data_IF_928732199779
#
_entry.id   IF_928732199779
#
_cell.length_a   1.000
_cell.length_b   1.000
_cell.length_c   1.000
_cell.angle_alpha   90.00
_cell.angle_beta   90.00
_cell.angle_gamma   90.00
#
_symmetry.space_group_name_H-M   'P 1'
#
loop_
_entity.id
_entity.type
_entity.pdbx_description
1 polymer ?
#
# COMPACT_ATOMS: atom_id res chain seq x y z
N UNK A 1 8.13 3.26 -3.08
CA UNK A 1 7.14 3.95 -3.67
C UNK A 1 7.51 5.31 -3.28
N UNK A 2 8.52 5.67 -1.39
CA UNK A 2 8.89 7.55 -1.73
C UNK A 2 9.94 7.26 -2.48
N UNK A 3 10.93 6.17 -3.15
CA UNK A 3 12.21 6.05 -4.22
C UNK A 3 11.80 6.71 -5.64
N UNK A 4 10.73 5.77 -5.73
CA UNK A 4 9.72 5.93 -7.33
C UNK A 4 9.33 7.80 -7.29
N UNK A 5 8.97 7.97 -6.18
CA UNK A 5 8.56 9.64 -5.83
C UNK A 5 9.44 10.50 -6.56
N UNK A 6 10.70 10.02 -5.78
CA UNK A 6 11.88 11.11 -5.53
C UNK A 6 12.67 11.18 -7.05
N UNK A 7 12.73 9.81 -7.71
CA UNK A 7 13.34 9.89 -8.67
C UNK A 7 12.69 10.79 -9.76
N UNK A 8 11.49 11.05 -9.61
CA UNK A 8 10.90 11.87 -10.93
C UNK A 8 10.25 11.85 -12.29
N UNK A 9 10.47 10.44 -12.02
CA UNK A 9 10.63 9.74 -13.56
C UNK A 9 9.11 9.29 -14.09
N UNK A 10 8.11 9.42 -13.24
CA UNK A 10 6.68 9.40 -13.11
C UNK A 10 5.74 9.99 -12.15
N UNK A 11 5.15 9.92 -12.35
CA UNK A 11 3.45 10.87 -12.12
C UNK A 11 2.92 10.08 -11.23
N UNK A 12 2.94 9.87 -9.54
CA UNK A 12 2.60 9.43 -8.83
C UNK A 12 1.32 9.74 -7.72
N UNK A 13 0.53 8.66 -7.77
CA UNK A 13 -0.87 8.69 -7.21
C UNK A 13 -0.75 8.18 -6.14
N UNK A 14 -1.22 8.52 -4.65
CA UNK A 14 -1.35 7.91 -3.42
C UNK A 14 -2.67 7.69 -3.21
N UNK A 15 -3.86 6.79 -3.54
CA UNK A 15 -5.00 6.69 -2.95
C UNK A 15 -5.45 6.15 -1.92
N UNK A 16 -6.08 6.80 -1.06
CA UNK A 16 -6.85 5.93 0.08
C UNK A 16 -7.63 5.47 -0.29
N UNK A 17 -8.10 3.90 -0.05
CA UNK A 17 -8.94 3.12 -1.24
C UNK A 17 -10.21 2.81 0.22
N UNK A 18 -11.01 4.15 0.64
CA UNK A 18 -11.40 4.44 2.11
C UNK A 18 -13.26 3.31 1.32
N UNK A 19 -13.61 3.38 0.14
CA UNK A 19 -14.73 2.98 -0.46
C UNK A 19 -14.54 1.62 -0.32
N UNK A 20 -13.10 1.34 -0.68
CA UNK A 20 -12.78 -0.61 -0.46
C UNK A 20 -12.67 -1.12 1.24
N UNK A 21 -12.75 0.14 1.73
CA UNK A 21 -12.60 -0.20 3.12
C UNK A 21 -13.78 -0.51 3.79
N UNK A 22 -15.01 0.04 2.90
CA UNK A 22 -16.21 -0.66 3.33
C UNK A 22 -16.68 -1.77 3.37
N UNK A 23 -15.84 -2.50 2.71
CA UNK A 23 -16.24 -4.29 2.59
C UNK A 23 -16.14 -4.92 4.09
N UNK A 24 -15.05 -4.23 4.62
CA UNK A 24 -14.67 -4.54 6.42
C UNK A 24 -14.85 -3.75 7.73
N UNK A 25 -14.98 -2.68 7.31
CA UNK A 25 -14.92 -1.46 8.19
C UNK A 25 -16.68 -1.03 7.65
N UNK A 26 -17.22 -1.21 8.71
CA UNK A 26 -19.00 -0.68 8.72
C UNK A 26 -19.43 0.37 10.17
N UNK A 27 -18.65 0.78 10.48
CA UNK A 27 -18.38 2.21 11.41
C UNK A 27 -17.82 2.98 10.70
N UNK A 28 -18.64 4.26 10.33
CA UNK A 28 -18.32 5.30 10.03
C UNK A 28 -17.34 6.60 10.51
N UNK A 29 -17.04 5.95 11.91
CA UNK A 29 -16.21 7.21 12.93
C UNK A 29 -14.81 6.31 12.86
N UNK A 30 -14.93 4.86 12.97
CA UNK A 30 -13.75 4.15 13.05
C UNK A 30 -13.08 4.29 11.47
N UNK A 31 -13.66 3.87 10.42
CA UNK A 31 -13.48 4.18 8.66
C UNK A 31 -12.49 5.77 8.71
N UNK A 32 -13.15 6.45 9.19
CA UNK A 32 -12.88 8.43 9.28
C UNK A 32 -11.65 7.91 10.23
N UNK A 33 -11.21 7.39 11.28
CA UNK A 33 -10.33 7.56 12.04
C UNK A 33 -9.21 6.85 11.40
N UNK A 34 -9.42 5.82 10.59
CA UNK A 34 -8.25 4.73 9.74
C UNK A 34 -7.85 5.39 8.79
N UNK A 35 -8.69 6.20 7.99
CA UNK A 35 -7.91 6.80 6.86
C UNK A 35 -7.08 8.32 7.38
N UNK A 36 -7.69 8.72 8.37
CA UNK A 36 -7.22 9.96 8.71
C UNK A 36 -5.36 9.34 9.22
N UNK A 37 -5.13 8.32 10.36
CA UNK A 37 -4.04 7.60 10.52
C UNK A 37 -2.73 7.42 9.67
N UNK A 38 -3.97 6.49 8.09
CA UNK A 38 -3.11 6.02 6.81
C UNK A 38 -2.44 7.49 6.33
N UNK A 39 -3.42 8.53 6.05
CA UNK A 39 -2.64 9.47 5.42
C UNK A 39 -1.55 10.27 6.35
N UNK A 40 -1.74 10.53 7.55
CA UNK A 40 -0.73 10.93 8.53
C UNK A 40 0.31 9.67 8.33
N UNK A 41 0.17 8.35 8.17
CA UNK A 41 1.64 7.11 7.76
C UNK A 41 2.19 7.85 6.38
N UNK A 42 1.31 8.03 5.47
CA UNK A 42 2.07 8.30 4.28
C UNK A 42 2.73 9.57 4.17
N UNK A 43 2.54 10.53 4.89
CA UNK A 43 2.97 11.66 4.97
C UNK A 43 4.41 11.71 5.87
N UNK A 44 4.12 10.90 6.63
CA UNK A 44 5.38 10.47 7.65
C UNK A 44 6.41 9.77 7.18
N UNK A 45 5.98 8.83 6.58
CA UNK A 45 7.36 7.87 5.33
C UNK A 45 7.44 8.93 4.68
N UNK A 46 7.05 9.99 4.30
CA UNK A 46 8.02 10.98 2.71
C UNK A 46 7.01 10.64 1.61
N UNK A 47 5.86 10.58 1.72
CA UNK A 47 5.13 10.87 0.81
C UNK A 47 4.90 12.59 0.65
N UNK A 48 5.67 13.03 -0.28
CA UNK A 48 5.57 14.14 -0.84
C UNK A 48 4.32 14.92 -1.55
N UNK A 49 3.58 16.05 -1.00
CA UNK A 49 2.16 16.23 -1.54
C UNK A 49 2.46 17.38 -2.63
N UNK A 50 4.02 17.92 -2.98
CA UNK A 50 4.53 18.42 -4.21
C UNK A 50 5.14 17.71 -5.12
N UNK A 51 5.27 16.22 -5.03
CA UNK A 51 5.56 15.78 -6.00
C UNK A 51 4.87 14.79 -6.36
N UNK A 52 4.15 14.53 -5.75
CA UNK A 52 2.77 13.14 -6.01
C UNK A 52 1.45 13.62 -5.31
N UNK A 53 0.26 12.88 -5.98
CA UNK A 53 -1.06 13.08 -5.94
C UNK A 53 -1.66 12.39 -4.61
N UNK A 54 -1.69 12.84 -3.14
CA UNK A 54 -2.51 12.38 -2.27
C UNK A 54 -4.03 12.31 -2.05
N UNK A 55 -4.99 11.50 -2.04
CA UNK A 55 -5.85 11.69 -2.28
C UNK A 55 -6.69 10.66 -1.36
N UNK A 56 -8.09 10.51 -1.09
CA UNK A 56 -9.22 9.79 -0.32
C UNK A 56 -9.86 9.58 -1.91
N UNK A 57 -10.03 7.98 -2.19
CA UNK A 57 -10.99 7.44 -3.25
C UNK A 57 -12.43 7.81 -3.48
N UNK A 58 -13.01 8.28 -2.10
CA UNK A 58 -14.09 8.87 -1.99
C UNK A 58 -14.07 10.59 -2.43
N UNK A 59 -13.06 11.27 -2.29
CA UNK A 59 -12.82 12.56 -3.03
C UNK A 59 -13.41 12.31 -4.57
N UNK A 60 -13.64 11.25 -5.09
CA UNK A 60 -13.24 11.65 -6.55
C UNK A 60 -14.29 10.22 -7.00
N UNK A 61 -15.47 11.21 -7.38
CA UNK A 61 -17.14 10.30 -7.40
C UNK A 61 -16.74 9.60 -8.91
N UNK A 62 -16.01 9.63 -9.89
CA UNK A 62 -15.44 9.09 -10.85
C UNK A 62 -15.57 7.70 -10.75
N UNK A 63 -14.99 7.63 -9.48
CA UNK A 63 -14.28 5.73 -9.71
C UNK A 63 -15.53 4.85 -9.24
N UNK A 64 -16.69 5.49 -8.78
CA UNK A 64 -17.53 4.41 -8.89
C UNK A 64 -18.70 4.74 -10.07
N UNK A 65 -18.69 5.66 -11.11
CA UNK A 65 -19.59 5.84 -12.26
C UNK A 65 -18.89 4.53 -13.42
N UNK A 66 -17.40 4.75 -13.25
CA UNK A 66 -16.58 3.65 -13.95
C UNK A 66 -16.57 2.30 -13.61
N UNK A 67 -17.00 1.89 -12.38
CA UNK A 67 -16.73 0.69 -11.75
C UNK A 67 -18.20 0.18 -12.39
N UNK A 68 -19.48 0.90 -12.48
CA UNK A 68 -20.77 0.30 -13.46
C UNK A 68 -20.12 0.28 -14.27
N UNK A 69 -20.30 0.70 -14.95
CA UNK A 69 -20.08 1.12 -16.39
C UNK A 69 -18.75 -0.51 -16.46
N UNK A 70 -17.87 -0.71 -16.11
CA UNK A 70 -17.24 -2.02 -16.10
C UNK A 70 -18.01 -3.03 -15.38
N UNK A 71 -18.83 -3.03 -14.92
CA UNK A 71 -19.93 -3.95 -14.19
C UNK A 71 -21.09 -3.88 -15.42
N UNK A 72 -21.42 -3.21 -15.98
CA UNK A 72 -22.44 -3.80 -16.80
C UNK A 72 -21.90 -4.72 -18.29
N UNK A 73 -20.83 -4.32 -18.44
CA UNK A 73 -19.77 -5.43 -19.15
C UNK A 73 -19.11 -6.48 -19.02
N UNK A 74 -18.94 -6.72 -17.37
CA UNK A 74 -18.35 -7.89 -16.88
C UNK A 74 -19.65 -9.04 -16.62
N UNK A 75 -19.21 -10.43 -16.68
CA UNK A 75 -20.28 -11.33 -16.61
C UNK A 75 -19.91 -11.98 -15.02
N UNK A 76 -20.66 -12.54 -14.40
CA UNK A 76 -20.66 -13.27 -12.78
C UNK A 76 -19.42 -14.63 -12.97
N UNK A 77 -19.78 -15.11 -14.25
CA UNK A 77 -18.67 -16.44 -13.73
C UNK A 77 -17.43 -15.48 -13.77
N UNK A 78 -17.11 -14.66 -14.55
CA UNK A 78 -15.60 -14.11 -14.66
C UNK A 78 -15.47 -13.51 -13.19
N UNK A 79 -16.20 -12.89 -12.34
CA UNK A 79 -15.90 -12.37 -11.21
C UNK A 79 -15.54 -13.55 -10.08
N UNK A 80 -16.52 -14.79 -10.17
CA UNK A 80 -16.06 -15.75 -9.22
C UNK A 80 -15.16 -16.37 -9.67
N UNK A 81 -14.55 -16.44 -10.69
CA UNK A 81 -13.16 -16.89 -10.87
C UNK A 81 -12.02 -16.09 -9.33
N UNK A 82 -12.46 -14.49 -9.43
CA UNK A 82 -11.53 -13.97 -8.31
C UNK A 82 -11.28 -14.28 -6.38
N UNK A 83 -9.85 -14.51 -6.29
CA UNK A 83 -9.13 -15.25 -5.57
C UNK A 83 -10.31 -14.79 -3.88
N UNK A 84 -10.47 -14.09 -3.95
CA UNK A 84 -10.98 -13.32 -2.95
C UNK A 84 -12.46 -13.77 -2.80
N UNK A 85 -13.30 -14.07 -3.84
CA UNK A 85 -14.42 -14.25 -3.89
C UNK A 85 -14.62 -16.05 -3.52
N UNK A 86 -13.66 -17.39 -3.72
CA UNK A 86 -12.87 -18.20 -3.73
C UNK A 86 -12.56 -18.03 -2.20
N UNK A 87 -11.87 -17.55 -1.22
CA UNK A 87 -11.73 -17.48 -0.11
C UNK A 87 -12.48 -16.87 0.56
N UNK A 88 -13.62 -15.99 0.53
CA UNK A 88 -15.03 -16.07 1.23
C UNK A 88 -15.63 -17.20 1.39
N UNK A 89 -16.05 -17.68 -0.02
CA UNK A 89 -16.69 -19.06 0.01
C UNK A 89 -16.38 -20.13 0.56
N UNK A 90 -14.76 -20.53 0.62
CA UNK A 90 -13.98 -21.67 1.02
C UNK A 90 -14.38 -21.46 2.76
N UNK A 91 -14.79 -20.02 3.05
CA UNK A 91 -14.55 -19.94 4.86
C UNK A 91 -16.24 -19.54 5.11
N UNK A 92 -17.14 -19.85 3.96
CA UNK A 92 -18.32 -19.79 3.97
C UNK A 92 -19.16 -18.79 4.92
N UNK A 93 -18.13 -17.72 4.54
CA UNK A 93 -18.91 -16.02 4.81
C UNK A 93 -19.95 -15.73 4.00
N UNK A 94 -21.09 -14.69 4.96
CA UNK A 94 -21.33 -13.83 3.77
C UNK A 94 -20.72 -13.43 3.23
N UNK A 95 -21.15 -13.18 1.82
CA UNK A 95 -20.75 -12.30 0.42
C UNK A 95 -21.19 -11.33 0.28
N UNK A 96 -20.81 -10.21 0.58
CA UNK A 96 -21.62 -8.83 -0.04
C UNK A 96 -21.15 -8.70 -1.47
N UNK A 97 -22.07 -7.90 -2.07
CA UNK A 97 -21.91 -7.63 -3.60
C UNK A 97 -21.04 -6.42 -3.58
N UNK A 98 -20.52 -5.68 -2.37
CA UNK A 98 -19.31 -5.20 -2.52
C UNK A 98 -17.79 -6.05 -3.01
N UNK A 99 -18.02 -7.02 -1.85
CA UNK A 99 -16.89 -8.18 -1.64
C UNK A 99 -17.13 -9.00 -3.45
N UNK A 100 -18.00 -8.64 -3.74
CA UNK A 100 -18.08 -9.59 -5.05
C UNK A 100 -17.59 -8.80 -6.49
N UNK A 101 -18.12 -7.74 -6.12
CA UNK A 101 -17.79 -6.20 -7.35
C UNK A 101 -16.51 -5.76 -7.05
N UNK A 102 -15.78 -5.90 -6.02
CA UNK A 102 -14.77 -5.09 -5.92
C UNK A 102 -13.67 -5.08 -6.97
N UNK A 103 -13.41 -5.94 -7.53
CA UNK A 103 -12.68 -5.78 -9.14
C UNK A 103 -12.76 -5.01 -9.46
N UNK A 104 -13.63 -4.50 -9.67
CA UNK A 104 -14.17 -3.30 -10.76
C UNK A 104 -13.85 -2.23 -10.54
N UNK A 105 -14.28 -2.02 -8.95
CA UNK A 105 -14.70 -0.42 -8.66
C UNK A 105 -12.54 -0.58 -8.89
N UNK A 106 -11.87 -1.28 -8.63
CA UNK A 106 -9.95 -1.09 -8.04
C UNK A 106 -9.78 -1.21 -9.88
N UNK A 107 -10.42 -1.77 -10.99
CA UNK A 107 -10.23 -1.36 -12.16
C UNK A 107 -10.62 -0.21 -12.49
N UNK A 108 -11.64 0.49 -11.97
CA UNK A 108 -11.79 1.89 -12.23
C UNK A 108 -10.65 2.94 -11.61
N UNK A 109 -10.32 2.55 -10.37
CA UNK A 109 -9.22 2.96 -9.82
C UNK A 109 -7.76 3.36 -10.53
N UNK A 110 -7.25 2.34 -10.82
CA UNK A 110 -6.37 2.05 -12.42
C UNK A 110 -6.54 2.79 -13.20
N UNK A 111 -8.13 2.53 -14.27
CA UNK A 111 -8.12 3.39 -15.39
C UNK A 111 -8.19 4.31 -15.47
N UNK A 112 -8.71 5.45 -14.55
CA UNK A 112 -9.27 6.70 -14.89
C UNK A 112 -8.29 7.31 -14.87
N UNK A 113 -6.86 7.36 -14.33
CA UNK A 113 -5.72 7.75 -14.36
C UNK A 113 -4.75 7.90 -15.81
N UNK A 114 -5.11 6.80 -16.72
CA UNK A 114 -3.90 6.38 -17.72
C UNK A 114 -3.15 5.83 -17.30
N UNK A 115 -3.13 5.18 -15.67
CA UNK A 115 -1.84 4.50 -15.57
C UNK A 115 -1.06 3.01 -15.96
N UNK A 116 0.24 3.91 -16.07
CA UNK A 116 1.40 2.62 -17.04
C UNK A 116 1.67 1.97 -15.94
N UNK A 117 1.57 2.23 -15.19
CA UNK A 117 2.44 1.23 -14.31
C UNK A 117 1.80 1.00 -12.68
N UNK A 118 1.49 0.03 -12.13
CA UNK A 118 1.12 -0.45 -10.41
C UNK A 118 2.03 -0.89 -9.78
N UNK A 119 2.46 -0.37 -8.99
CA UNK A 119 3.57 -1.41 -7.94
C UNK A 119 2.95 -2.29 -6.82
N UNK A 120 3.20 -3.19 -7.14
CA UNK A 120 2.14 -4.60 -6.23
C UNK A 120 2.88 -5.44 -6.14
N UNK A 121 2.52 -6.18 -4.87
CA UNK A 121 3.66 -7.95 -4.03
C UNK A 121 2.56 -8.22 -5.29
N UNK A 122 3.39 -9.65 -5.54
CA UNK A 122 2.93 -10.83 -6.24
C UNK A 122 1.39 -11.08 -5.81
N UNK A 123 0.98 -11.30 -4.93
CA UNK A 123 -0.33 -11.53 -4.20
C UNK A 123 -1.35 -10.69 -4.97
N UNK A 124 -0.45 -9.48 -5.50
CA UNK A 124 -1.67 -9.03 -6.12
C UNK A 124 -1.64 -8.50 -7.68
N UNK A 125 -0.83 -9.52 -8.13
CA UNK A 125 -0.44 -9.55 -9.83
C UNK A 125 -1.97 -9.71 -10.38
N UNK A 126 -3.00 -10.84 -9.49
CA UNK A 126 -4.24 -10.90 -10.36
C UNK A 126 -5.28 -10.22 -10.61
N UNK A 127 -4.74 -9.19 -9.37
CA UNK A 127 -5.60 -7.95 -9.82
C UNK A 127 -5.81 -6.81 -10.70
N UNK A 128 -3.83 -6.86 -10.75
CA UNK A 128 -3.95 -5.88 -12.49
C UNK A 128 -4.23 -6.38 -13.44
N UNK A 129 -3.78 -8.09 -13.63
CA UNK A 129 -4.91 -8.73 -14.56
C UNK A 129 -6.48 -7.98 -14.70
N UNK A 130 -7.48 -7.87 -13.85
CA UNK A 130 -8.58 -7.71 -13.97
C UNK A 130 -8.53 -6.43 -14.67
N UNK A 131 -8.02 -5.19 -14.04
CA UNK A 131 -7.87 -4.14 -14.76
C UNK A 131 -7.53 -4.52 -16.22
N UNK A 132 -6.09 -5.13 -16.71
CA UNK A 132 -6.00 -5.34 -18.31
C UNK A 132 -7.34 -5.80 -18.89
N UNK A 133 -7.86 -6.99 -18.17
CA UNK A 133 -9.08 -7.48 -19.09
C UNK A 133 -10.05 -7.10 -19.07
N UNK A 134 -10.57 -5.94 -18.24
CA UNK A 134 -11.68 -5.22 -18.51
C UNK A 134 -11.42 -3.89 -19.15
N UNK A 135 -10.01 -3.33 -19.32
CA UNK A 135 -9.50 -2.64 -20.05
C UNK A 135 -9.87 -2.71 -21.80
N UNK A 136 -9.24 -4.30 -22.08
CA UNK A 136 -9.08 -4.71 -23.23
C UNK A 136 -10.53 -4.72 -23.57
N UNK A 137 -12.05 -5.71 -22.95
CA UNK A 137 -13.11 -5.83 -23.30
C UNK A 137 -13.53 -4.04 -23.55
N UNK A 138 -13.60 -3.68 -22.64
CA UNK A 138 -14.15 -1.86 -22.85
C UNK A 138 -13.83 -1.83 -24.20
N UNK A 139 -12.65 -1.56 -24.87
CA UNK A 139 -11.73 -1.27 -25.80
C UNK A 139 -11.86 -2.38 -27.06
N UNK A 140 -12.69 -2.89 -26.94
CA UNK A 140 -13.02 -3.94 -28.13
C UNK A 140 -14.39 -4.03 -28.36
N UNK A 141 -15.14 -3.83 -27.26
CA UNK A 141 -16.69 -3.20 -26.97
C UNK A 141 -17.19 -1.59 -27.45
N UNK A 142 -16.18 -1.03 -27.25
CA UNK A 142 -16.62 0.65 -27.35
C UNK A 142 -15.52 1.67 -28.37
N UNK A 143 -14.62 1.27 -28.22
CA UNK A 143 -12.96 1.71 -29.24
C UNK A 143 -12.09 1.47 -27.99
N UNK A 144 -10.92 2.24 -28.73
CA UNK A 144 -9.56 2.67 -27.48
C UNK A 144 -9.90 3.45 -26.90
N UNK A 145 -9.81 3.66 -25.30
CA UNK A 145 -10.26 4.37 -24.76
C UNK A 145 -9.19 4.24 -23.20
N UNK A 146 -8.79 3.21 -22.95
CA UNK A 146 -7.92 2.82 -22.09
C UNK A 146 -6.51 2.52 -22.54
N UNK A 147 -5.22 2.53 -21.70
CA UNK A 147 -4.23 2.14 -21.71
C UNK A 147 -4.35 0.82 -20.99
N UNK A 148 -3.61 0.03 -21.36
CA UNK A 148 -3.35 -1.81 -21.01
C UNK A 148 -2.13 -1.09 -19.20
N UNK A 149 -2.70 -1.47 -18.10
CA UNK A 149 -1.63 -1.33 -16.96
C UNK A 149 -0.62 -1.97 -17.06
N UNK A 150 0.73 -2.13 -16.44
CA UNK A 150 1.58 -3.41 -16.50
C UNK A 150 1.95 -3.39 -14.88
N UNK A 151 1.88 -4.84 -14.35
CA UNK A 151 2.28 -4.68 -12.99
C UNK A 151 3.87 -4.51 -12.54
N UNK A 152 4.12 -3.79 -12.01
CA UNK A 152 5.38 -3.37 -10.90
C UNK A 152 5.84 -4.26 -10.09
N UNK A 153 6.29 -5.57 -10.28
CA UNK A 153 6.71 -6.65 -9.00
C UNK A 153 7.56 -6.27 -8.54
N UNK A 154 7.74 -5.99 -7.42
CA UNK A 154 9.00 -5.60 -6.43
C UNK A 154 9.57 -7.21 -5.31
N UNK A 155 10.71 -7.64 -6.44
CA UNK A 155 11.04 -8.73 -5.97
C UNK A 155 11.76 -8.54 -4.37
N UNK A 156 12.10 -7.49 -3.85
CA UNK A 156 12.60 -7.69 -2.57
C UNK A 156 11.83 -7.44 -0.96
N UNK A 157 10.27 -7.33 -1.27
CA UNK A 157 9.43 -6.90 -0.57
C UNK A 157 9.01 -8.18 0.42
N UNK A 158 8.98 -9.48 0.11
CA UNK A 158 8.80 -10.59 0.32
C UNK A 158 8.56 -11.07 1.60
N UNK A 159 9.21 -11.22 2.45
CA UNK A 159 8.58 -10.95 3.56
C UNK A 159 9.70 -10.10 4.47
N UNK A 160 9.09 -9.36 5.49
CA UNK A 160 9.73 -8.53 6.76
C UNK A 160 9.63 -9.34 7.82
N UNK A 161 10.43 -10.21 8.75
CA UNK A 161 10.75 -11.20 9.83
C UNK A 161 10.17 -10.26 11.07
N UNK A 162 9.57 -11.02 11.88
CA UNK A 162 8.95 -10.46 13.40
C UNK A 162 10.17 -10.83 13.78
N UNK A 163 10.32 -10.38 15.47
CA UNK A 163 11.01 -10.67 16.96
C UNK A 163 10.66 -11.82 16.59
N UNK A 164 9.79 -12.64 16.80
CA UNK A 164 9.92 -13.97 16.87
C UNK A 164 10.46 -14.88 15.38
N UNK A 165 11.17 -14.39 14.73
CA UNK A 165 11.74 -14.98 13.23
C UNK A 165 10.80 -15.62 12.37
N UNK A 166 9.64 -15.22 12.71
CA UNK A 166 8.44 -15.28 11.68
C UNK A 166 7.93 -14.40 11.01
N UNK A 167 7.40 -14.28 9.77
CA UNK A 167 6.43 -13.31 8.95
C UNK A 167 6.37 -12.10 10.24
N UNK A 168 6.52 -11.08 10.01
CA UNK A 168 5.98 -9.94 10.64
C UNK A 168 4.47 -9.71 10.76
N UNK A 169 3.88 -9.45 11.55
CA UNK A 169 2.30 -9.02 11.40
C UNK A 169 1.65 -8.73 12.84
N UNK A 170 0.83 -7.75 12.66
CA UNK A 170 0.22 -6.94 14.00
C UNK A 170 -0.73 -7.79 14.66
N UNK A 171 -1.55 -9.39 14.17
CA UNK A 171 -1.92 -10.61 14.87
C UNK A 171 -0.93 -11.67 15.19
N UNK A 172 -0.03 -11.50 14.89
CA UNK A 172 1.23 -12.91 15.96
C UNK A 172 1.98 -11.42 16.66
N UNK A 173 1.45 -9.86 17.31
CA UNK A 173 2.09 -9.60 18.44
C UNK A 173 3.83 -9.00 18.21
N UNK A 174 4.57 -9.42 16.43
CA UNK A 174 5.93 -9.45 16.66
C UNK A 174 6.07 -8.54 15.74
N UNK A 175 5.73 -7.56 15.91
CA UNK A 175 6.03 -5.90 15.15
C UNK A 175 6.90 -5.07 15.54
N UNK A 176 7.89 -4.58 14.95
CA UNK A 176 8.33 -3.32 15.27
C UNK A 176 7.59 -1.90 15.01
N UNK A 177 7.01 -1.48 15.57
CA UNK A 177 6.25 -0.50 15.33
C UNK A 177 6.81 0.68 14.05
N UNK A 178 6.50 1.33 13.14
CA UNK A 178 6.65 2.02 12.35
C UNK A 178 7.64 3.47 12.74
N UNK A 179 6.69 3.93 14.26
CA UNK A 179 6.91 5.27 14.84
C UNK A 179 7.03 5.18 16.31
N UNK A 180 8.37 3.85 16.81
CA UNK A 180 8.25 3.35 18.00
C UNK A 180 9.18 4.62 18.71
N UNK A 181 9.04 4.77 19.59
CA UNK A 181 10.28 5.87 20.17
C UNK A 181 11.62 4.96 20.89
N UNK A 182 12.58 5.32 20.40
CA UNK A 182 13.64 4.45 20.56
C UNK A 182 13.89 3.47 21.83
N UNK A 183 13.02 3.87 23.04
CA UNK A 183 12.97 2.89 24.35
C UNK A 183 11.71 1.40 23.56
N UNK A 184 11.17 2.05 23.23
CA UNK A 184 9.96 0.75 22.31
C UNK A 184 11.09 -0.12 21.27
N UNK A 185 11.59 0.76 20.79
CA UNK A 185 12.43 0.18 19.57
C UNK A 185 13.64 -1.27 20.38
N UNK A 186 14.29 -1.01 21.60
CA UNK A 186 15.42 -1.04 22.21
C UNK A 186 14.20 -2.56 23.27
N UNK A 187 13.46 -2.26 23.42
CA UNK A 187 12.35 -3.08 23.96
C UNK A 187 12.23 -4.28 22.65
N UNK A 188 11.72 -3.69 21.81
CA UNK A 188 11.39 -4.89 20.24
C UNK A 188 12.35 -5.44 20.30
N UNK A 189 13.88 -4.95 19.95
CA UNK A 189 14.63 -5.36 19.44
C UNK A 189 15.55 -6.53 20.50
N UNK A 190 15.69 -6.27 21.83
CA UNK A 190 16.01 -7.18 22.75
C UNK A 190 15.35 -8.30 22.95
N UNK A 191 14.16 -8.07 22.35
CA UNK A 191 13.30 -9.30 22.55
C UNK A 191 13.47 -10.26 21.49
N UNK A 192 13.76 -9.97 20.19
CA UNK A 192 13.87 -10.78 19.13
C UNK A 192 15.10 -12.05 19.87
N UNK A 193 14.29 -13.02 18.90
CA UNK A 193 14.75 -14.77 19.23
C UNK A 193 15.89 -14.98 18.76
N UNK A 194 16.85 -15.30 19.51
CA UNK A 194 18.10 -15.35 18.89
C UNK A 194 18.57 -17.40 18.85
N UNK A 195 19.03 -17.82 17.87
CA UNK A 195 19.57 -19.01 17.64
C UNK A 195 20.43 -19.57 18.77
N UNK A 196 20.38 -20.69 19.38
CA UNK A 196 21.45 -20.97 20.43
C UNK A 196 22.82 -21.37 19.92
N UNK A 197 23.20 -21.07 18.29
CA UNK A 197 23.90 -22.13 17.72
C UNK A 197 24.15 -21.35 16.53
N UNK A 198 25.32 -20.44 17.23
CA UNK A 198 26.13 -19.15 15.85
C UNK A 198 26.93 -18.39 15.86
N UNK A 199 27.65 -18.30 15.32
CA UNK A 199 28.44 -16.56 15.52
C UNK A 199 27.42 -15.49 14.92
N UNK A 200 26.36 -15.53 14.53
CA UNK A 200 25.40 -14.59 13.90
C UNK A 200 23.53 -14.77 13.48
N UNK A 201 23.46 -13.83 14.52
CA UNK A 201 21.80 -13.99 15.18
C UNK A 201 21.07 -13.69 14.16
N UNK A 202 20.60 -14.72 13.28
CA UNK A 202 19.88 -14.48 12.32
C UNK A 202 18.89 -13.95 11.93
N UNK A 203 17.91 -13.54 12.74
CA UNK A 203 16.70 -13.50 13.32
C UNK A 203 17.01 -11.65 12.98
N UNK A 204 18.04 -11.27 13.72
CA UNK A 204 18.71 -9.61 13.97
C UNK A 204 19.48 -9.07 12.31
N UNK A 205 20.20 -10.40 12.14
CA UNK A 205 20.93 -9.73 10.79
C UNK A 205 19.39 -9.64 9.86
N UNK A 206 18.65 -10.36 9.59
CA UNK A 206 17.49 -10.19 8.85
C UNK A 206 17.00 -8.77 9.21
N UNK A 207 16.72 -8.68 9.98
CA UNK A 207 16.15 -7.19 10.24
C UNK A 207 17.23 -6.28 10.18
N UNK A 208 18.10 -6.38 9.88
CA UNK A 208 19.52 -5.14 10.40
C UNK A 208 19.29 -5.37 8.63
N UNK A 209 19.45 -5.55 7.67
CA UNK A 209 19.39 -5.95 5.94
C UNK A 209 17.90 -5.04 5.53
N UNK A 210 17.00 -4.97 6.43
CA UNK A 210 15.44 -4.11 5.91
C UNK A 210 16.18 -2.64 6.37
N UNK A 211 17.49 -1.85 6.79
CA UNK A 211 18.22 -0.83 7.47
C UNK A 211 19.70 -0.22 6.45
N UNK A 212 20.33 -1.36 6.67
CA UNK A 212 21.56 -0.73 5.74
C UNK A 212 21.49 -2.27 4.72
N UNK A 213 22.70 -2.29 3.89
CA UNK A 213 23.14 -3.56 2.75
C UNK A 213 24.09 -3.99 3.55
N UNK A 214 23.98 -5.19 3.09
CA UNK A 214 25.45 -6.35 3.45
C UNK A 214 26.71 -5.94 3.63
N UNK A 215 26.33 -4.85 2.52
CA UNK A 215 28.42 -4.43 2.81
C UNK A 215 28.38 -3.65 3.91
N UNK A 216 27.63 -2.66 4.08
CA UNK A 216 27.64 -1.85 5.31
C UNK A 216 27.36 -2.91 6.92
N UNK A 217 26.84 -3.75 7.08
CA UNK A 217 26.97 -4.52 7.80
C UNK A 217 27.74 -5.67 7.87
N UNK A 218 28.73 -6.20 6.57
CA UNK A 218 29.82 -7.20 6.69
C UNK A 218 30.62 -6.61 8.24
N UNK A 219 31.18 -5.62 7.70
CA UNK A 219 32.49 -5.43 8.97
C UNK A 219 31.95 -5.38 10.61
N UNK A 220 31.01 -4.61 10.91
CA UNK A 220 30.09 -5.07 11.96
C UNK A 220 30.01 -6.40 12.64
N UNK A 221 29.83 -7.25 11.90
CA UNK A 221 29.30 -8.50 11.88
C UNK A 221 30.34 -9.33 12.24
N UNK A 222 31.41 -8.99 11.30
CA UNK A 222 32.70 -9.75 11.55
C UNK A 222 33.46 -9.54 13.19
N UNK A 223 33.09 -8.24 13.11
CA UNK A 223 34.19 -7.47 14.77
C UNK A 223 33.29 -7.98 16.07
N UNK A 224 32.02 -8.17 16.00
CA UNK A 224 31.00 -8.78 17.11
C UNK A 224 30.90 -9.83 16.82
N UNK A 225 31.38 -10.75 16.01
CA UNK A 225 31.43 -12.07 16.08
C UNK A 225 30.76 -13.06 17.09
N UNK A 226 29.55 -13.31 17.60
CA UNK A 226 29.39 -13.86 18.67
C UNK A 226 28.65 -13.47 19.94
N UNK A 227 28.73 -11.80 19.77
CA UNK A 227 28.46 -10.97 20.74
C UNK A 227 27.02 -10.87 20.37
N UNK A 228 26.00 -11.32 20.89
CA UNK A 228 24.57 -10.74 20.27
C UNK A 228 24.07 -9.52 20.57
N UNK A 229 24.64 -8.94 22.20
CA UNK A 229 24.07 -7.83 22.69
C UNK A 229 24.91 -6.81 21.71
N UNK A 230 26.30 -6.82 21.61
CA UNK A 230 26.58 -6.08 20.80
C UNK A 230 26.10 -5.86 19.29
N UNK A 231 25.32 -6.84 18.53
CA UNK A 231 24.79 -6.47 16.93
C UNK A 231 23.29 -6.42 17.53
N UNK A 232 22.50 -6.43 18.28
CA UNK A 232 21.28 -6.33 18.65
C UNK A 232 21.09 -4.55 19.29
N UNK A 233 22.42 -3.93 19.85
CA UNK A 233 22.45 -2.28 20.52
C UNK A 233 23.02 -1.98 19.13
N UNK A 234 23.93 -2.54 18.58
CA UNK A 234 23.84 -1.68 17.03
C UNK A 234 22.56 -1.46 16.05
N UNK A 235 21.66 -2.56 15.78
CA UNK A 235 20.78 -2.53 15.49
C UNK A 235 19.57 -1.65 15.99
N UNK A 236 19.61 -1.67 17.30
CA UNK A 236 18.82 -0.27 18.13
C UNK A 236 18.93 1.25 17.78
N UNK A 237 20.48 1.27 17.01
CA UNK A 237 21.09 2.76 16.95
C UNK A 237 20.42 2.65 15.34
N UNK A 238 20.86 1.73 14.69
CA UNK A 238 20.44 2.17 12.82
C UNK A 238 19.12 2.17 13.09
N UNK A 239 18.07 1.27 13.85
CA UNK A 239 16.49 1.23 13.54
C UNK A 239 16.28 2.79 14.03
N UNK A 240 16.95 3.09 14.97
CA UNK A 240 15.88 4.96 15.65
C UNK A 240 16.93 5.66 14.43
N UNK A 241 18.19 5.70 14.44
CA UNK A 241 18.35 6.46 13.01
C UNK A 241 17.36 6.30 11.68
N UNK A 242 16.94 5.79 11.76
CA UNK A 242 16.02 5.12 10.32
C UNK A 242 14.62 6.02 10.60
N UNK A 243 14.33 5.91 11.76
CA UNK A 243 12.15 5.69 12.11
C UNK A 243 12.44 7.54 12.49
N UNK A 244 13.38 7.67 13.36
CA UNK A 244 13.40 9.37 13.97
C UNK A 244 12.59 10.22 13.21
N UNK A 245 13.42 10.33 11.82
CA UNK A 245 12.99 11.87 11.09
C UNK A 245 11.41 10.79 10.63
N UNK A 246 11.35 9.89 10.38
CA UNK A 246 9.87 9.75 10.15
C UNK A 246 8.77 9.86 11.19
N UNK A 247 9.52 9.61 12.22
CA UNK A 247 8.33 9.99 13.92
C UNK A 247 8.15 11.25 13.86
N UNK A 248 9.38 11.79 14.01
CA UNK A 248 9.38 13.55 14.16
C UNK A 248 8.00 13.76 12.98
N UNK A 249 8.30 13.84 11.62
CA UNK A 249 7.04 13.82 10.87
C UNK A 249 6.05 13.65 11.35
N UNK A 250 5.71 12.52 11.34
CA UNK A 250 4.35 11.79 11.84
C UNK A 250 4.02 13.16 13.20
N UNK A 251 4.45 13.08 13.94
CA UNK A 251 4.15 14.21 15.45
C UNK A 251 3.96 15.71 14.84
N UNK A 252 4.75 16.28 13.99
CA UNK A 252 4.07 17.37 13.19
C UNK A 252 2.93 17.33 12.42
N UNK A 253 2.95 16.31 11.95
CA UNK A 253 1.31 15.97 11.17
C UNK A 253 0.29 15.95 12.50
N UNK A 254 0.70 15.13 12.81
CA UNK A 254 -0.24 14.73 14.12
C UNK A 254 -1.29 16.16 15.17
N UNK A 255 -0.51 16.68 15.39
CA UNK A 255 -0.20 17.94 16.14
C UNK A 255 -1.16 18.98 15.18
N UNK A 256 -1.16 18.90 13.89
CA UNK A 256 -1.68 19.52 12.68
C UNK A 256 -2.76 19.03 11.93
N UNK A 257 -3.84 18.23 11.92
CA UNK A 257 -4.93 17.29 11.78
C UNK A 257 -5.15 18.43 10.39
N UNK A 258 -5.69 19.29 10.21
CA UNK A 258 -6.25 20.31 9.65
C UNK A 258 -5.12 20.30 8.28
N UNK A 259 -3.78 20.62 8.41
CA UNK A 259 -3.56 20.46 7.22
C UNK A 259 -2.89 19.16 6.82
N UNK A 260 -3.47 17.85 7.18
CA UNK A 260 -3.73 16.64 6.37
C UNK A 260 -5.12 17.07 5.85
N UNK A 261 -6.11 17.34 6.31
CA UNK A 261 -6.95 17.41 5.40
C UNK A 261 -7.11 18.24 4.41
N UNK A 262 -6.03 19.63 4.29
CA UNK A 262 -6.10 20.18 3.26
C UNK A 262 -5.30 20.02 2.07
N UNK A 263 -4.21 19.12 2.82
CA UNK A 263 -3.23 17.94 1.31
C UNK A 263 -4.61 17.14 0.98
N UNK A 264 -5.01 16.22 1.49
CA UNK A 264 -6.23 15.20 0.70
C UNK A 264 -7.16 16.25 -0.01
N UNK A 265 -7.49 17.30 0.62
CA UNK A 265 -8.99 17.91 -0.57
C UNK A 265 -7.64 18.38 -1.78
N UNK A 266 -6.86 19.09 -1.77
CA UNK A 266 -5.81 19.61 -2.58
C UNK A 266 -5.66 18.16 -3.27
N UNK A 267 -5.00 17.03 -3.20
CA UNK A 267 -4.87 15.56 -3.90
C UNK A 267 -6.21 15.42 -4.75
N UNK A 268 -7.23 15.29 -3.79
CA UNK A 268 -8.90 14.72 -4.48
C UNK A 268 -9.49 15.79 -5.28
N UNK A 269 -8.64 17.16 -5.58
CA UNK A 269 -8.95 17.86 -6.59
C UNK A 269 -8.08 17.55 -8.04
N UNK A 270 -6.96 17.45 -7.31
CA UNK A 270 -6.01 17.35 -8.66
C UNK A 270 -6.44 15.89 -9.63
N UNK A 271 -6.86 14.94 -8.57
CA UNK A 271 -7.08 13.39 -9.64
C UNK A 271 -8.31 13.56 -9.61
N UNK A 272 -9.19 14.58 -8.90
CA UNK A 272 -10.72 14.70 -9.80
C UNK A 272 -10.45 15.39 -11.04
N UNK A 273 -10.05 15.90 -11.27
CA UNK A 273 -9.70 16.68 -12.96
C UNK A 273 -9.31 15.85 -13.72
N UNK A 274 -8.07 15.02 -13.35
CA UNK A 274 -7.46 13.88 -13.95
C UNK A 274 -8.81 12.27 -14.52
N UNK A 275 -9.35 12.41 -13.60
CA UNK A 275 -10.55 11.63 -13.61
C UNK A 275 -11.77 11.60 -14.53
N UNK A 276 -12.03 13.41 -14.46
CA UNK A 276 -13.27 13.65 -15.56
C UNK A 276 -12.75 13.94 -16.48
N UNK A 277 -11.73 14.27 -17.11
CA UNK A 277 -10.61 14.13 -18.20
C UNK A 277 -10.82 12.97 -18.96
N UNK A 278 -10.50 11.39 -18.15
CA UNK A 278 -10.90 10.00 -18.87
C UNK A 278 -12.20 9.89 -18.91
N UNK A 279 -13.20 10.51 -17.96
CA UNK A 279 -14.38 10.19 -18.01
C UNK A 279 -15.59 10.73 -19.18
N UNK A 280 -14.87 11.87 -19.67
CA UNK A 280 -15.49 12.21 -20.65
C UNK A 280 -15.23 11.63 -22.01
N UNK A 281 -14.07 10.97 -22.29
CA UNK A 281 -13.91 10.10 -23.32
C UNK A 281 -15.09 8.78 -23.01
N UNK A 282 -14.80 8.52 -21.84
CA UNK A 282 -15.30 7.35 -21.42
C UNK A 282 -16.73 7.21 -22.20
N UNK A 283 -17.86 8.36 -21.04
CA UNK A 283 -19.08 8.59 -21.79
C UNK A 283 -19.30 8.58 -22.95
N UNK A 284 -18.66 9.40 -23.79
CA UNK A 284 -18.71 9.53 -24.91
C UNK A 284 -18.46 8.34 -25.82
N UNK A 285 -17.78 7.26 -25.52
CA UNK A 285 -17.83 6.64 -25.81
C UNK A 285 -19.19 5.08 -25.44
N UNK A 286 -19.42 5.19 -24.73
CA UNK A 286 -20.66 4.32 -24.68
C UNK A 286 -21.95 4.86 -24.44
N UNK A 287 -22.12 6.07 -24.99
CA UNK A 287 -22.94 7.17 -25.53
C UNK A 287 -23.59 7.51 -24.60
N UNK A 288 -23.10 7.45 -23.14
CA UNK A 288 -24.31 8.60 -22.68
C UNK A 288 -24.33 10.21 -21.82
N UNK A 289 -23.70 10.59 -22.82
CA UNK A 289 -23.23 11.82 -23.03
C UNK A 289 -22.29 12.89 -24.50
#
# INVERSE_FOLDING_TARGET
>A
FVDMQNKGSHECYFMLADYHALNSVQDGALLRKLTHELALTFLAIGIDPKKSVLFKQSDVTSHTELAWIFEAITTMPYLMRAHAYKDAEAKSKEISVGTFNYPMLMAADILLYDTSMVPVGQDQKQHIEYARDTAEKFNRVYGDTFRLPDPLIMPEVAIVPGVDGQKMSKSYGNTIPLFATREEIEKCVMSIVTDSDGDVPTNVYAIHKLVKTPEQLAPLYEEHRGRYKALKDALVEDLDAFIAPMRARYEMFAKNPEKVVKILEKGGKAAQKKAEHKMIEVRKAVGVR
#
